data_IF_685612346449
#
_entry.id   IF_685612346449
#
_cell.length_a   1.000
_cell.length_b   1.000
_cell.length_c   1.000
_cell.angle_alpha   90.00
_cell.angle_beta   90.00
_cell.angle_gamma   90.00
#
_symmetry.space_group_name_H-M   'P 1'
#
loop_
_entity.id
_entity.type
_entity.pdbx_description
1 polymer ?
#
# COMPACT_ATOMS: atom_id res chain seq x y z
N UNK A 1 -0.61 16.34 -2.11
CA UNK A 1 -0.72 15.09 -1.43
C UNK A 1 0.04 14.48 -2.66
N UNK A 2 0.58 13.11 -2.50
CA UNK A 2 1.49 12.67 -2.69
C UNK A 2 1.30 11.52 -4.42
N UNK A 3 1.72 12.36 -5.35
CA UNK A 3 1.11 12.07 -7.02
C UNK A 3 0.87 10.64 -7.45
N UNK A 4 1.86 9.24 -6.28
CA UNK A 4 2.07 8.36 -6.00
C UNK A 4 1.98 7.62 -5.54
N UNK A 5 1.75 6.32 -5.47
CA UNK A 5 1.66 4.84 -4.63
C UNK A 5 2.28 4.21 -4.89
N UNK A 6 3.80 3.61 -4.08
CA UNK A 6 4.82 2.72 -4.13
C UNK A 6 4.33 1.75 -3.90
N UNK A 7 4.18 0.33 -4.76
CA UNK A 7 4.17 -0.78 -4.32
C UNK A 7 5.09 -1.45 -4.26
N UNK A 8 5.78 -2.27 -2.88
CA UNK A 8 7.07 -2.57 -2.97
C UNK A 8 7.36 -4.12 -4.01
N UNK A 9 8.73 -4.28 -4.37
CA UNK A 9 8.58 -5.58 -5.40
C UNK A 9 7.98 -6.65 -5.13
N UNK A 10 8.60 -6.82 -3.83
CA UNK A 10 8.16 -8.21 -2.89
C UNK A 10 6.79 -8.25 -2.72
N UNK A 11 5.41 -7.80 -3.26
CA UNK A 11 3.80 -7.84 -3.33
C UNK A 11 4.45 -9.16 -3.74
N UNK A 12 4.21 -8.73 -5.05
CA UNK A 12 4.58 -10.29 -6.07
C UNK A 12 4.93 -11.69 -5.09
N UNK A 13 5.54 -11.54 -4.19
CA UNK A 13 5.99 -12.88 -3.75
C UNK A 13 5.51 -13.56 -2.63
N UNK A 14 4.44 -12.33 -2.06
CA UNK A 14 3.52 -12.61 -1.19
C UNK A 14 2.65 -14.03 -0.92
N UNK A 15 2.92 -14.50 0.31
CA UNK A 15 2.26 -15.67 -0.15
C UNK A 15 0.73 -15.71 -0.47
N UNK A 16 0.24 -14.82 0.42
CA UNK A 16 -1.46 -14.45 0.08
C UNK A 16 -1.45 -14.02 -1.36
N UNK A 17 -0.80 -12.89 -2.13
CA UNK A 17 -0.84 -12.58 -3.39
C UNK A 17 -0.77 -13.93 -4.24
N UNK A 18 0.37 -14.50 -4.28
CA UNK A 18 0.61 -15.37 -5.08
C UNK A 18 -0.99 -16.77 -5.33
N UNK A 19 -1.71 -16.77 -3.96
CA UNK A 19 -2.91 -17.41 -3.98
C UNK A 19 -3.92 -16.95 -4.97
N UNK A 20 -3.61 -15.71 -4.86
CA UNK A 20 -4.68 -14.96 -5.55
C UNK A 20 -4.82 -15.24 -7.68
N UNK A 21 -6.12 -15.03 -7.67
CA UNK A 21 -6.47 -15.33 -9.65
C UNK A 21 -5.75 -13.82 -9.66
N UNK A 22 -5.85 -13.82 -11.26
CA UNK A 22 -5.16 -12.78 -11.80
C UNK A 22 -6.39 -11.68 -11.58
N UNK A 23 -7.33 -11.53 -11.74
CA UNK A 23 -8.61 -10.65 -11.39
C UNK A 23 -8.50 -10.25 -10.03
N UNK A 24 -8.55 -10.95 -8.75
CA UNK A 24 -8.02 -10.88 -7.72
C UNK A 24 -6.62 -9.92 -7.55
N UNK A 25 -5.67 -10.16 -8.25
CA UNK A 25 -4.22 -9.90 -8.23
C UNK A 25 -4.69 -8.17 -8.20
N UNK A 26 -5.17 -7.84 -9.69
CA UNK A 26 -5.36 -6.60 -10.50
C UNK A 26 -6.23 -5.98 -9.04
N UNK A 27 -7.25 -6.15 -8.80
CA UNK A 27 -8.40 -5.69 -8.04
C UNK A 27 -7.73 -5.27 -6.68
N UNK A 28 -6.85 -6.00 -6.08
CA UNK A 28 -5.83 -5.74 -4.86
C UNK A 28 -4.86 -5.31 -4.75
N UNK A 29 -4.38 -4.28 -6.04
CA UNK A 29 -3.13 -3.81 -6.60
C UNK A 29 -4.54 -2.18 -6.60
N UNK A 30 -5.29 -2.32 -7.32
CA UNK A 30 -6.29 -1.09 -7.47
C UNK A 30 -7.05 -0.32 -6.01
N UNK A 31 -6.96 -1.53 -5.53
CA UNK A 31 -7.57 -0.76 -3.89
C UNK A 31 -6.35 -0.36 -3.57
N UNK A 32 -5.61 -0.60 -3.22
CA UNK A 32 -3.99 -0.02 -3.12
C UNK A 32 -3.66 1.37 -3.84
N UNK A 33 -4.25 1.48 -5.02
CA UNK A 33 -3.71 2.69 -5.81
C UNK A 33 -4.52 3.50 -6.76
N UNK A 34 -5.59 3.22 -6.25
CA UNK A 34 -6.85 4.18 -6.76
C UNK A 34 -6.43 5.72 -6.67
N UNK A 35 -7.17 6.77 -7.37
CA UNK A 35 -6.87 7.72 -7.19
C UNK A 35 -7.53 8.40 -5.53
N UNK A 36 -8.80 7.71 -4.42
CA UNK A 36 -9.33 7.96 -3.45
C UNK A 36 -8.47 7.44 -2.37
N UNK A 37 -7.37 6.76 -2.71
CA UNK A 37 -6.33 6.11 -1.71
C UNK A 37 -5.61 6.98 -0.40
N UNK A 38 -6.04 7.22 0.81
CA UNK A 38 -5.20 7.84 1.74
C UNK A 38 -3.78 7.67 2.25
N UNK A 39 -3.50 8.47 2.99
CA UNK A 39 -2.48 7.98 3.86
C UNK A 39 -2.42 7.01 4.71
N UNK A 40 -3.61 7.22 5.15
CA UNK A 40 -3.83 6.33 6.71
C UNK A 40 -4.76 4.96 5.91
N UNK A 41 -5.16 5.16 4.74
CA UNK A 41 -5.26 3.40 4.19
C UNK A 41 -7.13 3.92 4.64
N UNK A 42 -7.52 4.43 4.82
CA UNK A 42 -9.10 4.69 5.10
C UNK A 42 -9.97 5.70 3.66
N UNK A 43 -10.42 5.32 3.24
CA UNK A 43 -11.26 6.39 2.21
C UNK A 43 -12.56 5.83 1.81
N UNK A 44 -13.25 7.12 0.87
CA UNK A 44 -14.40 7.04 0.33
C UNK A 44 -13.96 5.89 -1.10
N UNK A 45 -14.57 5.06 -1.33
CA UNK A 45 -14.71 3.89 -2.53
C UNK A 45 -16.08 4.03 -2.78
N UNK A 46 -16.74 4.22 -3.70
CA UNK A 46 -17.92 3.91 -4.10
C UNK A 46 -18.07 3.16 -5.21
N UNK A 47 -18.60 1.46 -5.26
CA UNK A 47 -18.85 0.31 -6.25
C UNK A 47 -18.79 1.36 -7.71
N UNK A 48 -19.58 2.56 -7.95
CA UNK A 48 -19.49 2.91 -9.30
C UNK A 48 -18.42 3.92 -9.40
N UNK A 49 -17.41 4.07 -8.67
CA UNK A 49 -16.38 4.58 -8.77
C UNK A 49 -15.14 2.95 -9.70
N UNK A 50 -15.40 2.25 -8.82
CA UNK A 50 -14.93 0.70 -9.01
C UNK A 50 -15.57 0.32 -10.32
N UNK A 51 -17.01 0.42 -10.56
CA UNK A 51 -17.12 0.15 -12.44
C UNK A 51 -16.50 0.40 -13.29
N UNK A 52 -16.17 1.76 -12.65
CA UNK A 52 -15.87 3.15 -13.50
C UNK A 52 -14.13 2.76 -14.03
N UNK A 53 -13.68 2.69 -13.16
CA UNK A 53 -12.17 2.50 -13.03
C UNK A 53 -11.50 1.46 -13.37
N UNK A 54 -12.06 0.42 -12.98
CA UNK A 54 -11.95 -1.18 -13.73
C UNK A 54 -12.59 -1.72 -14.25
N UNK A 55 -13.89 -1.67 -15.06
CA UNK A 55 -14.69 -1.66 -15.93
C UNK A 55 -15.55 -2.91 -16.19
N UNK A 56 -15.41 -2.81 -14.75
CA UNK A 56 -16.49 -4.22 -14.06
C UNK A 56 -17.81 -4.24 -14.00
N UNK A 57 -18.34 -4.45 -14.28
CA UNK A 57 -20.32 -5.17 -13.58
C UNK A 57 -20.40 -4.96 -12.02
N UNK A 58 -21.32 -4.53 -11.70
CA UNK A 58 -21.62 -3.92 -10.01
C UNK A 58 -21.44 -5.49 -9.63
N UNK A 59 -21.86 -6.77 -10.30
CA UNK A 59 -22.27 -8.07 -9.56
C UNK A 59 -20.52 -8.45 -9.44
N UNK A 60 -19.75 -8.52 -10.39
CA UNK A 60 -18.35 -8.48 -9.97
C UNK A 60 -17.71 -7.87 -9.03
N UNK A 61 -17.96 -6.35 -9.28
CA UNK A 61 -17.67 -5.67 -8.12
C UNK A 61 -17.98 -5.93 -6.87
N UNK A 62 -19.11 -6.74 -6.78
CA UNK A 62 -19.47 -6.50 -5.14
C UNK A 62 -19.09 -8.27 -4.38
N UNK A 63 -19.08 -9.04 -5.48
CA UNK A 63 -17.94 -10.06 -5.19
C UNK A 63 -16.70 -10.11 -5.23
N UNK A 64 -15.81 -8.97 -5.50
CA UNK A 64 -14.85 -8.99 -5.27
C UNK A 64 -14.62 -8.37 -3.84
N UNK A 65 -15.51 -7.20 -3.45
CA UNK A 65 -15.13 -6.60 -2.28
C UNK A 65 -15.38 -7.78 -1.36
N UNK A 66 -16.43 -8.26 -1.13
CA UNK A 66 -17.01 -9.46 -0.43
C UNK A 66 -16.04 -10.52 -0.30
N UNK A 67 -14.82 -11.01 -1.02
CA UNK A 67 -13.74 -11.92 -1.27
C UNK A 67 -13.04 -11.57 -0.33
N UNK A 68 -12.43 -10.01 -0.72
CA UNK A 68 -11.52 -9.47 0.27
C UNK A 68 -11.48 -9.15 1.81
N UNK A 69 -13.27 -8.94 2.16
CA UNK A 69 -13.71 -8.83 3.35
C UNK A 69 -13.71 -10.41 3.93
N UNK A 70 -13.47 -11.36 2.99
CA UNK A 70 -13.69 -12.79 3.98
C UNK A 70 -11.99 -13.36 3.66
N UNK A 71 -11.14 -12.70 3.22
CA UNK A 71 -9.40 -12.63 3.48
C UNK A 71 -9.27 -12.23 4.51
N UNK A 72 -10.03 -11.14 5.26
CA UNK A 72 -9.54 -10.01 6.30
C UNK A 72 -8.55 -9.24 5.62
N UNK A 73 -8.52 -8.85 4.26
CA UNK A 73 -7.66 -7.88 3.84
C UNK A 73 -8.18 -6.60 3.54
N UNK A 74 -9.15 -6.25 3.71
CA UNK A 74 -10.26 -5.24 3.64
C UNK A 74 -11.27 -4.84 4.76
N UNK A 75 -11.79 -4.14 5.03
CA UNK A 75 -13.38 -3.90 5.54
C UNK A 75 -14.00 -2.51 4.61
N UNK A 76 -15.09 -3.30 4.22
CA UNK A 76 -16.33 -1.88 3.75
C UNK A 76 -17.13 -1.88 4.58
N UNK A 77 -17.68 -0.23 4.43
CA UNK A 77 -18.86 0.01 5.52
C UNK A 77 -19.74 0.37 3.54
N UNK A 78 -20.87 0.06 3.66
CA UNK A 78 -22.12 0.27 2.90
C UNK A 78 -22.91 1.51 2.92
N UNK A 79 -22.74 1.89 4.08
CA UNK A 79 -23.58 3.15 4.67
C UNK A 79 -22.90 4.12 4.08
N UNK A 80 -21.32 4.55 5.02
CA UNK A 80 -20.68 5.57 4.51
C UNK A 80 -19.95 5.25 3.35
N UNK A 81 -19.60 4.24 2.49
CA UNK A 81 -19.10 3.94 1.31
C UNK A 81 -17.80 4.48 1.45
N UNK A 82 -17.11 3.58 2.43
CA UNK A 82 -15.71 3.54 3.41
C UNK A 82 -14.88 2.18 3.27
N UNK A 83 -13.94 2.56 2.69
CA UNK A 83 -13.32 1.30 2.94
C UNK A 83 -11.76 1.38 3.73
N UNK A 84 -11.79 0.25 4.55
CA UNK A 84 -10.33 0.55 5.44
C UNK A 84 -9.13 -0.80 4.69
N UNK A 85 -7.93 -0.76 4.58
CA UNK A 85 -7.15 -1.57 3.76
C UNK A 85 -6.20 -2.01 5.49
N UNK A 86 -6.72 -3.13 5.88
CA UNK A 86 -6.05 -3.94 6.78
C UNK A 86 -4.21 -4.11 6.40
N UNK A 87 -3.76 -4.07 7.37
CA UNK A 87 -2.41 -3.87 7.67
C UNK A 87 -1.73 -2.71 6.77
N UNK A 88 -2.23 -1.66 6.42
CA UNK A 88 -1.86 -0.24 5.50
C UNK A 88 -0.70 -0.04 5.74
N UNK A 89 -1.40 1.12 7.36
CA UNK A 89 -0.70 1.25 8.39
C UNK A 89 1.25 0.60 8.43
N UNK A 90 1.21 -0.25 8.96
CA UNK A 90 2.02 -1.66 8.87
C UNK A 90 2.99 -1.26 7.46
N UNK A 91 2.92 -1.13 6.86
CA UNK A 91 3.48 -0.95 5.53
C UNK A 91 3.52 0.10 5.03
N UNK A 92 2.73 0.96 4.99
CA UNK A 92 2.82 2.43 4.40
C UNK A 92 2.97 3.92 5.35
N UNK A 93 3.51 3.44 6.63
CA UNK A 93 3.77 4.70 7.60
C UNK A 93 4.63 5.53 7.60
N UNK A 94 4.86 6.35 7.94
CA UNK A 94 6.18 7.63 7.36
C UNK A 94 6.14 8.43 8.79
N UNK A 95 7.43 8.26 9.13
CA UNK A 95 7.53 9.67 10.29
C UNK A 95 7.71 10.86 9.72
N UNK A 96 7.54 11.25 8.90
CA UNK A 96 7.42 12.61 8.31
C UNK A 96 6.18 13.60 9.21
N UNK A 97 6.58 14.59 9.82
CA UNK A 97 5.69 15.30 10.67
C UNK A 97 4.58 15.90 9.19
N UNK A 98 5.40 16.13 8.01
CA UNK A 98 4.24 16.30 6.87
C UNK A 98 3.04 15.35 7.13
N UNK A 99 3.67 14.25 6.89
CA UNK A 99 2.54 12.84 6.51
C UNK A 99 1.84 12.90 7.97
N UNK A 100 2.35 12.69 9.08
CA UNK A 100 1.86 12.75 9.98
C UNK A 100 0.55 13.55 10.36
N UNK A 101 0.98 15.20 9.62
CA UNK A 101 -0.40 16.03 9.84
C UNK A 101 -1.63 16.23 8.72
N UNK A 102 -1.05 15.54 7.60
CA UNK A 102 -1.88 14.64 6.68
C UNK A 102 -2.83 13.80 7.66
N UNK A 103 -2.18 12.61 7.68
CA UNK A 103 -2.64 11.43 8.51
C UNK A 103 -4.23 12.16 9.58
N UNK A 104 -3.53 13.26 10.29
CA UNK A 104 -4.82 13.34 11.48
C UNK A 104 -5.97 13.58 10.51
N UNK A 105 -5.77 14.55 9.36
CA UNK A 105 -6.63 15.03 9.13
C UNK A 105 -7.53 14.10 8.19
N UNK A 106 -7.30 13.07 7.73
CA UNK A 106 -7.67 12.08 6.80
C UNK A 106 -8.83 11.34 7.73
N UNK A 107 -8.19 11.31 8.98
CA UNK A 107 -8.88 10.47 10.11
C UNK A 107 -10.31 11.41 10.57
N UNK A 108 -10.18 12.65 10.80
CA UNK A 108 -10.66 13.40 10.78
C UNK A 108 -12.12 13.85 9.89
N UNK A 109 -11.99 13.34 8.72
CA UNK A 109 -12.86 13.28 7.76
C UNK A 109 -13.30 11.77 7.26
N UNK A 110 -12.72 10.77 8.33
CA UNK A 110 -13.32 9.35 7.93
C UNK A 110 -14.94 9.56 8.45
N UNK A 111 -16.10 9.04 8.14
CA UNK A 111 -17.55 8.89 8.28
C UNK A 111 -17.63 7.62 9.41
N UNK A 112 -16.69 6.50 8.86
CA UNK A 112 -17.25 5.63 9.87
C UNK A 112 -16.77 5.64 11.33
N UNK A 113 -16.88 5.45 12.24
CA UNK A 113 -16.56 5.48 13.36
C UNK A 113 -15.31 4.22 14.03
N UNK A 114 -16.66 3.15 13.52
CA UNK A 114 -15.47 1.76 13.63
C UNK A 114 -14.54 1.54 12.94
N UNK A 115 -14.48 2.43 11.79
CA UNK A 115 -12.87 2.71 11.39
C UNK A 115 -11.72 3.53 11.75
N UNK A 116 -12.03 4.70 12.67
CA UNK A 116 -11.71 5.37 13.06
C UNK A 116 -11.09 4.03 14.71
N UNK A 117 -11.95 3.53 15.20
CA UNK A 117 -11.32 2.92 16.17
C UNK A 117 -9.96 1.77 15.44
N UNK A 118 -10.28 1.00 14.61
CA UNK A 118 -9.80 0.10 14.45
C UNK A 118 -8.05 0.57 13.80
N UNK A 119 -8.27 2.03 13.52
CA UNK A 119 -7.06 2.45 12.78
C UNK A 119 -6.20 3.19 13.86
N UNK A 120 -6.87 3.49 15.01
CA UNK A 120 -6.19 3.59 16.94
C UNK A 120 -5.78 2.62 17.13
N UNK A 121 -6.16 1.54 17.52
CA UNK A 121 -5.71 0.12 17.80
C UNK A 121 -4.79 0.07 17.12
N UNK A 122 -4.40 -0.47 15.45
CA UNK A 122 -3.71 -0.56 14.72
C UNK A 122 -2.22 0.51 14.86
N UNK A 123 -2.57 1.92 15.40
CA UNK A 123 -1.06 2.59 15.67
C UNK A 123 -1.29 2.24 16.88
N UNK A 124 -1.83 1.60 18.36
CA UNK A 124 -1.32 0.89 19.47
C UNK A 124 -0.43 0.03 19.21
N UNK A 125 -1.22 -0.90 18.54
CA UNK A 125 -0.68 -2.48 18.33
C UNK A 125 0.92 -2.02 17.70
N UNK A 126 1.47 -1.13 16.84
CA UNK A 126 2.57 -0.50 16.43
C UNK A 126 3.79 0.07 17.18
N UNK A 127 3.17 0.69 18.44
CA UNK A 127 3.71 1.72 19.30
C UNK A 127 3.82 2.75 18.66
N UNK A 128 3.10 3.18 17.79
CA UNK A 128 2.97 4.64 17.39
C UNK A 128 1.87 5.71 18.00
N UNK A 129 2.71 6.61 18.42
CA UNK A 129 1.86 8.02 18.48
C UNK A 129 1.43 8.59 17.53
N UNK A 130 0.39 8.71 17.30
CA UNK A 130 -0.01 10.07 16.49
C UNK A 130 -0.05 11.51 16.88
N UNK A 131 -0.49 11.64 18.11
CA UNK A 131 -0.37 12.85 19.23
C UNK A 131 0.63 13.31 18.92
N UNK A 132 1.96 12.67 19.12
CA UNK A 132 3.26 13.54 19.55
C UNK A 132 3.76 13.00 18.56
N UNK A 133 3.70 14.33 17.06
CA UNK A 133 4.48 14.45 16.19
C UNK A 133 5.82 14.39 15.91
N UNK A 134 6.85 14.65 16.83
CA UNK A 134 8.15 14.91 17.50
C UNK A 134 8.85 13.82 17.48
N UNK A 135 8.22 12.77 18.56
CA UNK A 135 9.09 11.81 19.06
C UNK A 135 8.87 10.23 18.49
N UNK A 136 8.53 9.81 17.44
CA UNK A 136 8.25 8.47 16.61
C UNK A 136 9.71 8.20 16.62
N UNK A 137 10.79 8.21 17.18
CA UNK A 137 12.21 7.75 17.20
C UNK A 137 11.56 5.95 17.58
N UNK A 138 11.29 5.34 16.56
CA UNK A 138 12.72 4.04 15.40
C UNK A 138 12.53 3.31 16.32
N UNK A 139 11.40 2.12 16.74
CA UNK A 139 11.16 1.06 16.56
C UNK A 139 10.79 0.38 15.51
N UNK A 140 9.98 0.87 14.87
CA UNK A 140 8.99 -0.71 14.15
C UNK A 140 9.44 0.09 12.57
N UNK A 141 10.31 0.97 12.55
CA UNK A 141 10.55 1.25 11.18
C UNK A 141 11.64 0.28 10.62
N UNK A 142 12.40 0.58 11.91
CA UNK A 142 13.98 0.15 11.65
C UNK A 142 13.95 -1.54 11.48
N UNK A 143 13.69 -1.66 12.36
CA UNK A 143 13.79 -3.80 12.38
C UNK A 143 12.85 -4.35 11.25
N UNK A 144 11.78 -3.66 10.54
CA UNK A 144 11.05 -4.09 9.79
C UNK A 144 11.68 -4.19 8.77
N UNK A 145 12.56 -2.62 7.82
CA UNK A 145 13.55 -2.02 7.12
C UNK A 145 14.89 -3.07 7.00
N UNK A 146 15.34 -3.20 8.05
CA UNK A 146 16.04 -3.95 7.88
C UNK A 146 16.01 -5.33 8.01
N UNK A 147 14.94 -6.02 8.48
CA UNK A 147 14.98 -7.85 8.20
C UNK A 147 14.30 -7.75 6.69
N UNK A 148 13.52 -6.77 6.36
CA UNK A 148 13.38 -7.02 4.55
C UNK A 148 14.36 -6.64 3.59
N UNK A 149 15.38 -5.97 4.08
CA UNK A 149 16.88 -5.80 3.01
C UNK A 149 17.63 -6.86 3.45
N UNK A 150 17.66 -7.15 4.60
CA UNK A 150 18.52 -8.56 4.76
C UNK A 150 17.70 -9.67 3.99
N UNK A 151 16.90 -9.66 3.59
CA UNK A 151 15.71 -10.86 3.16
C UNK A 151 16.70 -11.08 2.01
N UNK A 152 16.59 -9.81 0.89
CA UNK A 152 16.62 -9.29 -0.17
C UNK A 152 17.57 -10.00 -0.91
N UNK A 153 18.55 -8.78 -0.05
CA UNK A 153 20.11 -9.50 -0.39
C UNK A 153 20.51 -11.07 -0.47
N UNK A 154 19.77 -11.88 0.61
CA UNK A 154 20.43 -13.25 0.42
C UNK A 154 20.00 -13.88 -1.23
N UNK A 155 18.93 -13.18 -1.75
CA UNK A 155 18.56 -13.99 -3.15
C UNK A 155 18.83 -13.27 -4.23
N UNK A 156 19.87 -12.39 -4.28
CA UNK A 156 20.31 -11.99 -5.37
C UNK A 156 21.88 -12.04 -6.20
N UNK A 157 22.40 -13.31 -5.10
CA UNK A 157 23.97 -13.98 -5.44
C UNK A 157 24.10 -15.14 -6.76
N UNK A 158 23.17 -14.76 -7.31
CA UNK A 158 23.21 -16.05 -8.64
C UNK A 158 21.99 -15.23 -9.29
N UNK A 159 22.23 -14.47 -9.92
CA UNK A 159 22.89 -13.75 -11.44
C UNK A 159 23.27 -12.87 -11.81
N UNK A 160 25.24 -13.50 -12.62
CA UNK A 160 25.70 -13.04 -13.07
C UNK A 160 25.08 -12.08 -14.31
N UNK A 161 25.37 -10.86 -14.49
CA UNK A 161 24.81 -9.82 -15.83
C UNK A 161 26.31 -9.92 -16.13
N UNK A 162 26.70 -10.19 -17.47
CA UNK A 162 27.92 -9.75 -18.21
C UNK A 162 27.88 -8.31 -17.98
N UNK A 163 29.23 -8.01 -17.62
CA UNK A 163 29.31 -6.14 -17.32
C UNK A 163 29.35 -5.58 -19.20
N UNK A 164 28.64 -4.80 -19.76
CA UNK A 164 28.68 -3.73 -20.47
C UNK A 164 30.52 -3.53 -20.72
N UNK A 165 30.80 -3.75 -21.56
CA UNK A 165 32.95 -2.87 -21.84
C UNK A 165 32.30 -1.54 -22.20
N UNK A 166 33.63 -0.48 -21.97
CA UNK A 166 33.85 1.20 -21.88
C UNK A 166 33.29 1.49 -23.33
N UNK A 167 33.86 0.51 -23.94
CA UNK A 167 33.80 0.86 -25.95
C UNK A 167 32.05 0.81 -26.02
N UNK A 168 31.54 0.05 -25.70
CA UNK A 168 30.44 -0.29 -25.72
C UNK A 168 29.41 1.23 -25.54
N UNK A 169 29.79 1.32 -24.53
CA UNK A 169 29.59 2.42 -23.73
C UNK A 169 29.52 3.57 -24.40
N UNK A 170 31.17 4.15 -24.58
CA UNK A 170 30.91 4.94 -25.98
C UNK A 170 30.62 4.93 -26.91
N UNK A 171 30.08 3.97 -27.90
CA UNK A 171 29.66 3.63 -28.91
C UNK A 171 28.41 4.55 -28.82
N UNK A 172 27.80 3.92 -27.93
CA UNK A 172 26.34 4.28 -27.77
C UNK A 172 26.14 5.73 -27.15
N UNK A 173 27.04 6.32 -26.58
CA UNK A 173 27.43 7.93 -26.47
C UNK A 173 27.16 8.02 -27.69
N UNK A 174 28.39 8.40 -28.79
CA UNK A 174 28.33 9.15 -30.34
C UNK A 174 26.94 9.00 -31.10
N UNK A 175 26.41 7.40 -30.90
CA UNK A 175 25.04 7.67 -31.24
C UNK A 175 23.71 8.51 -31.13
N UNK A 176 24.08 8.99 -29.83
CA UNK A 176 22.74 9.66 -29.28
C UNK A 176 23.25 11.28 -28.89
N UNK A 177 23.95 11.94 -29.51
CA UNK A 177 24.73 13.48 -29.55
C UNK A 177 24.75 13.43 -31.21
#
# INVERSE_FOLDING_TARGET
>A
MAAYRHIHIDYWQDSFVLDLTPEEKYFYIYLMTNSKTTQCGVYSLHNRIIETETGYNRETVEKLIQRFIEYKKIYYCEETKEVYLVNWIKHNMSNSPKVQKCIKKEIDNIKNKEFVKLLYKSFEDLGYNIENGEDNHGKYNKEYRESKHAKSLKNENDKTYKSTTDDELEQLRKRLG
#
